data_IF_186603998876
#
_entry.id   IF_186603998876
#
_cell.length_a   1.000
_cell.length_b   1.000
_cell.length_c   1.000
_cell.angle_alpha   90.00
_cell.angle_beta   90.00
_cell.angle_gamma   90.00
#
_symmetry.space_group_name_H-M   'P 1'
#
loop_
_entity.id
_entity.type
_entity.pdbx_description
1 polymer ?
#
# COMPACT_ATOMS: atom_id res chain seq x y z
N UNK A 1 14.49 22.20 -12.32
CA UNK A 1 13.54 22.14 -13.05
C UNK A 1 12.71 20.86 -12.95
N UNK A 2 12.02 20.12 -11.71
CA UNK A 2 11.61 19.63 -11.67
C UNK A 2 9.51 20.10 -12.13
N UNK A 3 9.46 19.15 -13.41
CA UNK A 3 8.17 19.45 -13.68
C UNK A 3 7.03 19.17 -12.84
N UNK A 4 5.67 19.59 -12.87
CA UNK A 4 4.82 19.44 -11.47
C UNK A 4 4.39 17.74 -12.17
N UNK A 5 4.22 16.98 -11.42
CA UNK A 5 3.58 15.88 -11.28
C UNK A 5 2.41 15.58 -11.28
N UNK A 6 1.81 15.28 -12.15
CA UNK A 6 0.07 15.84 -12.94
C UNK A 6 -0.26 14.68 -11.39
N UNK A 7 -0.89 15.54 -10.57
CA UNK A 7 -2.36 15.08 -9.75
C UNK A 7 -3.47 13.99 -10.68
N UNK A 8 -3.24 12.72 -10.83
CA UNK A 8 -4.74 12.47 -10.90
C UNK A 8 -6.07 12.46 -9.82
N UNK A 9 -7.20 13.05 -10.47
CA UNK A 9 -8.43 13.23 -9.31
C UNK A 9 -8.90 12.78 -9.52
N UNK A 10 -9.69 12.14 -8.36
CA UNK A 10 -10.63 11.07 -8.17
C UNK A 10 -10.90 10.04 -9.12
N UNK A 11 -11.11 8.77 -8.84
CA UNK A 11 -11.26 7.32 -10.25
C UNK A 11 -11.63 5.96 -9.16
N UNK A 12 -12.00 4.67 -10.19
CA UNK A 12 -12.27 3.66 -9.21
C UNK A 12 -10.43 2.91 -9.99
N UNK A 13 -10.71 2.12 -8.79
CA UNK A 13 -9.80 1.36 -8.38
C UNK A 13 -10.63 -0.02 -8.31
N UNK A 14 -9.48 -1.22 -9.26
CA UNK A 14 -9.86 -2.43 -9.21
C UNK A 14 -8.71 -3.59 -8.86
N UNK A 15 -8.86 -4.27 -8.22
CA UNK A 15 -7.67 -5.28 -7.22
C UNK A 15 -7.92 -6.14 -8.76
N UNK A 16 -6.76 -6.25 -9.54
CA UNK A 16 -6.37 -7.68 -10.26
C UNK A 16 -6.58 -8.78 -9.96
N UNK A 17 -6.41 -9.30 -8.52
CA UNK A 17 -6.10 -10.39 -7.60
C UNK A 17 -7.72 -11.10 -7.03
N UNK A 18 -8.12 -9.81 -7.13
CA UNK A 18 -9.78 -10.35 -6.08
C UNK A 18 -10.71 -9.87 -6.42
N UNK A 19 -10.73 -8.73 -7.49
CA UNK A 19 -11.76 -7.77 -8.15
C UNK A 19 -12.16 -6.93 -7.20
N UNK A 20 -11.77 -6.79 -6.11
CA UNK A 20 -12.14 -5.54 -5.08
C UNK A 20 -12.30 -4.22 -6.09
N UNK A 21 -13.78 -3.63 -6.26
CA UNK A 21 -13.82 -2.51 -6.53
C UNK A 21 -13.58 -1.41 -5.31
N UNK A 22 -13.29 -0.09 -5.84
CA UNK A 22 -13.02 1.00 -4.70
C UNK A 22 -12.68 2.02 -5.29
N UNK A 23 -13.37 3.21 -4.60
CA UNK A 23 -13.25 4.64 -5.28
C UNK A 23 -11.66 5.44 -4.70
N UNK A 24 -11.02 5.65 -5.79
CA UNK A 24 -9.80 6.80 -4.79
C UNK A 24 -10.39 8.11 -5.02
N UNK A 25 -10.06 9.35 -4.17
CA UNK A 25 -10.04 10.35 -4.22
C UNK A 25 -8.23 11.32 -5.40
N UNK A 26 -7.62 10.64 -4.91
CA UNK A 26 -6.59 10.87 -5.46
C UNK A 26 -5.69 9.67 -5.63
N UNK A 27 -4.99 10.00 -7.07
CA UNK A 27 -3.67 8.78 -7.05
C UNK A 27 -1.65 9.70 -7.09
N UNK A 28 -1.13 9.21 -6.20
CA UNK A 28 0.04 9.11 -6.36
C UNK A 28 0.70 9.41 -5.01
N UNK A 29 1.92 9.74 -4.95
CA UNK A 29 3.20 9.96 -3.76
C UNK A 29 2.53 11.28 -2.26
N UNK A 30 1.92 12.22 -3.12
CA UNK A 30 1.70 13.27 -2.34
C UNK A 30 -0.02 13.41 -2.47
N UNK A 31 -0.38 13.32 -1.57
CA UNK A 31 -1.87 14.46 -1.43
C UNK A 31 -1.42 15.93 -1.33
N UNK A 32 -2.56 16.53 -2.87
CA UNK A 32 -2.36 18.27 -3.12
C UNK A 32 -2.49 19.03 -1.77
N UNK A 33 -3.00 18.44 -0.72
CA UNK A 33 -3.29 19.19 0.36
C UNK A 33 -2.87 19.24 1.10
N UNK A 34 -1.79 17.96 1.44
CA UNK A 34 -1.26 17.30 2.73
C UNK A 34 0.45 17.64 2.78
N UNK A 35 0.77 18.29 3.79
CA UNK A 35 1.82 19.06 3.41
C UNK A 35 3.11 18.15 4.13
N UNK A 36 2.25 16.89 5.86
CA UNK A 36 3.32 16.43 6.33
C UNK A 36 3.86 15.25 6.13
N UNK A 37 2.87 14.11 5.13
CA UNK A 37 3.38 12.92 4.88
C UNK A 37 3.36 12.92 3.06
N UNK A 38 4.35 12.15 2.70
CA UNK A 38 4.92 11.83 1.95
C UNK A 38 4.39 10.30 1.84
N UNK A 39 4.57 9.63 0.81
CA UNK A 39 4.13 7.91 0.41
C UNK A 39 5.13 6.87 -0.04
N UNK A 40 5.71 5.92 -0.10
CA UNK A 40 7.18 5.68 -0.75
C UNK A 40 7.03 5.40 -1.72
N UNK A 41 5.28 5.04 -2.23
CA UNK A 41 5.33 4.67 -3.59
C UNK A 41 4.12 5.29 -4.27
N UNK A 42 3.52 5.64 -5.35
CA UNK A 42 2.17 5.86 -6.08
C UNK A 42 1.19 4.77 -5.52
N UNK A 43 0.55 5.27 -4.83
CA UNK A 43 -0.84 4.53 -4.51
C UNK A 43 -2.28 5.28 -4.47
N UNK A 44 -3.17 4.29 -4.96
CA UNK A 44 -4.37 4.97 -4.74
C UNK A 44 -5.02 4.69 -3.45
N UNK A 45 -5.13 6.50 -2.58
CA UNK A 45 -5.74 7.17 -1.74
C UNK A 45 -6.93 7.55 -1.67
N UNK A 46 -7.92 7.06 -0.66
CA UNK A 46 -9.22 7.40 -0.60
C UNK A 46 -8.67 8.56 1.13
N UNK A 47 -9.70 10.09 1.28
CA UNK A 47 -10.07 10.87 2.45
C UNK A 47 -11.30 10.21 2.72
N UNK A 48 -10.74 10.13 4.40
CA UNK A 48 -12.05 9.54 5.04
C UNK A 48 -12.94 10.73 5.14
N UNK A 49 -14.38 10.14 4.87
CA UNK A 49 -15.32 11.53 4.26
C UNK A 49 -15.94 12.12 6.39
N UNK A 50 -15.14 11.52 7.16
CA UNK A 50 -15.97 11.74 8.38
C UNK A 50 -15.30 12.00 9.62
N UNK A 51 -13.47 12.76 9.40
CA UNK A 51 -12.88 12.84 10.06
C UNK A 51 -12.35 15.08 9.43
N UNK A 52 -12.73 15.70 10.43
CA UNK A 52 -12.67 16.93 9.92
C UNK A 52 -11.05 17.07 10.03
N UNK A 53 -10.14 16.47 10.08
CA UNK A 53 -8.77 16.53 9.83
C UNK A 53 -8.29 15.86 8.37
N UNK A 54 -8.07 16.68 7.44
CA UNK A 54 -7.57 16.53 6.62
C UNK A 54 -6.24 16.13 5.96
N UNK A 55 -5.48 15.44 6.90
CA UNK A 55 -4.14 15.10 7.19
C UNK A 55 -4.45 13.31 7.04
N UNK A 56 -6.10 12.86 7.27
CA UNK A 56 -6.69 11.25 7.63
C UNK A 56 -6.96 10.63 6.31
N UNK A 57 -6.00 9.86 5.75
CA UNK A 57 -6.05 8.92 4.72
C UNK A 57 -5.84 7.34 4.39
N UNK A 58 -6.93 6.67 3.72
CA UNK A 58 -6.69 5.20 3.45
C UNK A 58 -5.82 4.71 2.29
N UNK A 59 -5.32 4.25 2.04
CA UNK A 59 -4.41 3.28 1.29
C UNK A 59 -5.20 2.23 0.62
N UNK A 60 -5.68 2.25 -0.63
CA UNK A 60 -6.68 1.24 -1.30
C UNK A 60 -5.71 0.15 -2.07
N UNK A 61 -4.74 0.58 -2.57
CA UNK A 61 -4.10 -0.11 -3.52
C UNK A 61 -2.94 0.89 -3.90
N UNK A 62 -2.28 -0.23 -4.42
CA UNK A 62 -1.13 0.41 -5.80
C UNK A 62 -0.72 -0.56 -6.89
N UNK A 63 -0.01 -0.25 -7.57
CA UNK A 63 0.88 -1.40 -8.91
C UNK A 63 2.28 -2.12 -8.09
N UNK A 64 1.69 -3.16 -8.73
CA UNK A 64 2.32 -4.23 -8.30
C UNK A 64 4.47 -3.89 -8.74
N UNK A 65 5.16 -3.63 -8.01
CA UNK A 65 6.41 -3.17 -8.54
C UNK A 65 7.75 -4.17 -9.59
N UNK A 66 7.06 -5.66 -9.82
CA UNK A 66 7.94 -6.13 -10.41
C UNK A 66 6.58 -6.45 -12.12
N UNK A 67 5.47 -6.66 -11.52
CA UNK A 67 4.52 -6.85 -13.08
C UNK A 67 3.26 -6.15 -13.31
N UNK A 68 3.66 -4.59 -12.25
CA UNK A 68 2.72 -3.84 -12.92
C UNK A 68 0.77 -4.06 -12.42
N UNK A 69 0.55 -4.97 -12.03
CA UNK A 69 -0.97 -5.10 -11.65
C UNK A 69 -1.11 -4.26 -10.56
N UNK A 70 -2.54 -3.55 -10.44
CA UNK A 70 -3.31 -3.32 -9.55
C UNK A 70 -3.36 -3.91 -8.60
N UNK A 71 -2.85 -3.75 -7.24
CA UNK A 71 -3.40 -4.37 -6.24
C UNK A 71 -3.87 -4.12 -5.01
N UNK A 72 -5.06 -4.81 -4.28
CA UNK A 72 -5.37 -4.23 -3.20
C UNK A 72 -4.49 -3.99 -2.11
N UNK A 73 -4.68 -3.46 -0.74
CA UNK A 73 -3.81 -3.32 0.51
C UNK A 73 -3.95 -5.33 1.30
N UNK A 74 -5.09 -5.27 0.35
CA UNK A 74 -5.48 -6.89 1.16
C UNK A 74 -4.34 -7.76 1.65
N UNK A 75 -4.29 -8.83 2.82
CA UNK A 75 -3.28 -9.86 2.89
C UNK A 75 -3.12 -10.82 2.08
N UNK A 76 -4.46 -11.11 1.27
CA UNK A 76 -4.35 -11.91 0.21
C UNK A 76 -3.75 -11.44 -1.26
N UNK A 77 -3.58 -10.38 -1.38
CA UNK A 77 -3.22 -9.86 -2.64
C UNK A 77 -1.98 -9.63 -2.63
N UNK A 78 -1.46 -8.59 -1.89
CA UNK A 78 -0.20 -7.71 -2.09
C UNK A 78 0.62 -7.89 -0.49
N UNK A 79 2.25 -7.65 -0.77
CA UNK A 79 2.78 -7.33 0.54
C UNK A 79 3.29 -6.15 0.20
N UNK A 80 3.57 -5.36 1.22
CA UNK A 80 4.03 -4.04 1.35
C UNK A 80 5.60 -4.03 2.15
N UNK A 81 6.85 -3.53 1.59
CA UNK A 81 7.78 -3.54 2.08
C UNK A 81 8.74 -2.44 1.86
N UNK A 82 9.01 -1.91 0.87
CA UNK A 82 9.82 -0.52 0.44
C UNK A 82 9.02 -0.08 -0.69
N UNK A 83 7.90 -1.06 -1.33
CA UNK A 83 6.78 -1.03 -2.64
C UNK A 83 5.96 -2.31 -2.37
N UNK A 84 4.85 -2.12 -3.32
CA UNK A 84 4.20 -3.07 -3.17
C UNK A 84 4.16 -4.47 -4.54
N UNK A 85 4.28 -5.37 -3.49
CA UNK A 85 4.39 -6.87 -4.58
C UNK A 85 3.20 -7.06 -4.56
N UNK A 86 2.63 -7.69 -5.91
CA UNK A 86 1.15 -8.90 -5.89
C UNK A 86 2.10 -10.40 -5.52
N UNK A 87 0.80 -11.03 -4.70
CA UNK A 87 1.32 -12.12 -4.16
C UNK A 87 1.71 -13.72 -5.16
N UNK A 88 1.66 -13.26 -6.36
CA UNK A 88 2.41 -13.96 -7.32
C UNK A 88 3.66 -13.82 -6.94
N UNK A 89 3.88 -12.80 -7.61
CA UNK A 89 5.54 -12.25 -7.77
C UNK A 89 6.25 -12.22 -7.02
N UNK A 90 5.43 -11.93 -5.34
CA UNK A 90 6.30 -12.18 -4.04
C UNK A 90 6.84 -13.96 -3.71
N UNK A 91 5.96 -15.04 -4.26
CA UNK A 91 6.29 -16.48 -3.95
C UNK A 91 7.04 -16.79 -5.43
N UNK A 92 6.90 -16.52 -6.61
CA UNK A 92 8.03 -16.39 -7.87
C UNK A 92 9.52 -15.48 -7.23
N UNK A 93 9.59 -15.04 -6.30
CA UNK A 93 10.74 -14.08 -6.22
C UNK A 93 11.30 -14.22 -4.57
N UNK A 94 10.35 -15.20 -3.99
CA UNK A 94 10.69 -15.30 -2.26
C UNK A 94 12.35 -15.39 -1.96
N UNK A 95 13.19 -15.75 -2.66
CA UNK A 95 14.40 -16.01 -2.22
C UNK A 95 15.19 -14.42 -2.45
N UNK A 96 14.36 -13.54 -2.58
CA UNK A 96 15.07 -11.85 -3.21
C UNK A 96 14.64 -11.10 -1.56
N UNK A 97 13.55 -11.75 -0.73
CA UNK A 97 13.01 -11.02 0.00
C UNK A 97 13.78 -11.34 1.34
N UNK A 98 13.58 -10.28 2.36
CA UNK A 98 14.31 -10.97 3.73
C UNK A 98 13.68 -11.96 4.39
N UNK A 99 14.58 -12.75 5.13
CA UNK A 99 14.50 -14.42 5.74
C UNK A 99 12.96 -13.86 6.51
N UNK A 100 12.41 -13.06 6.73
CA UNK A 100 11.49 -12.89 8.14
C UNK A 100 9.92 -13.24 7.12
N UNK A 101 10.18 -12.49 5.64
CA UNK A 101 8.85 -12.36 4.77
C UNK A 101 8.73 -14.03 4.36
N UNK A 102 10.35 -14.14 3.79
CA UNK A 102 10.21 -16.02 3.79
C UNK A 102 9.80 -16.82 4.62
N UNK A 103 9.95 -16.61 5.85
CA UNK A 103 9.39 -17.96 6.77
C UNK A 103 7.36 -17.25 7.24
N UNK A 104 7.22 -16.33 6.84
CA UNK A 104 5.79 -16.07 7.16
C UNK A 104 4.84 -16.22 5.75
N UNK A 105 5.53 -16.23 4.72
CA UNK A 105 4.77 -17.11 3.72
C UNK A 105 4.98 -18.79 3.68
N UNK A 106 6.28 -19.31 4.37
CA UNK A 106 6.19 -20.52 4.89
C UNK A 106 5.09 -21.12 5.61
N UNK A 107 4.81 -20.26 6.39
CA UNK A 107 4.13 -20.47 7.36
C UNK A 107 2.42 -20.20 7.23
N UNK A 108 1.84 -20.76 6.14
CA UNK A 108 0.38 -21.01 5.57
C UNK A 108 -0.58 -20.03 6.44
N UNK A 109 -0.83 -19.02 6.17
CA UNK A 109 -1.72 -18.39 6.94
C UNK A 109 -3.05 -18.54 8.09
N UNK A 110 -2.70 -18.29 9.18
CA UNK A 110 -3.94 -17.69 9.78
C UNK A 110 -3.94 -15.82 9.91
N UNK A 111 -4.56 -15.37 9.50
CA UNK A 111 -4.63 -13.49 10.04
C UNK A 111 -3.51 -12.98 10.45
N UNK A 112 -3.26 -12.07 10.24
CA UNK A 112 -2.68 -11.22 10.52
C UNK A 112 -3.13 -9.76 10.64
N UNK A 113 -3.52 -9.37 11.77
CA UNK A 113 -4.00 -7.92 11.49
C UNK A 113 -2.97 -7.41 11.93
N UNK A 114 -2.28 -5.94 11.64
CA UNK A 114 -1.27 -5.54 11.74
C UNK A 114 -1.11 -4.49 12.45
N UNK A 115 -2.14 -4.67 13.67
CA UNK A 115 -2.33 -3.63 14.78
C UNK A 115 -1.57 -4.17 16.27
N UNK A 116 -0.44 -4.74 15.98
CA UNK A 116 0.43 -4.89 17.11
C UNK A 116 1.73 -5.43 17.10
N UNK A 117 2.72 -4.51 16.74
CA UNK A 117 4.39 -4.31 17.09
C UNK A 117 4.48 -3.50 17.67
N UNK A 118 4.75 -3.67 19.17
CA UNK A 118 5.00 -2.79 20.51
C UNK A 118 5.78 -2.07 19.61
N UNK A 119 5.66 -0.99 20.08
CA UNK A 119 6.96 0.77 20.22
C UNK A 119 8.04 -0.43 20.97
N UNK A 120 9.00 -0.52 20.93
CA UNK A 120 10.34 -0.97 21.63
C UNK A 120 10.80 0.98 21.89
N UNK A 121 10.31 1.01 23.48
CA UNK A 121 11.19 1.96 23.97
C UNK A 121 12.52 2.75 23.61
N UNK A 122 12.21 3.67 23.12
CA UNK A 122 13.98 4.12 22.98
C UNK A 122 13.50 5.38 24.70
N UNK A 123 14.50 4.21 25.16
CA UNK A 123 15.25 5.34 26.46
C UNK A 123 16.01 6.22 26.32
N UNK A 124 15.52 7.67 27.03
CA UNK A 124 15.85 8.58 27.47
C UNK A 124 16.84 8.68 28.80
#
# INVERSE_FOLDING_TARGET
MDAPKEVQTAGEFTCELCELPALYTYYGQMSPNSHSIVLLEEACVMRVPFTPDKDKFLIIGSHCSLCSRAVCVGTNCSLFYSKSFCLPCVKENLKAFPLEIQEDMDKGNPSRNPANKRIQSINL
#
